data_IF_441190406190
#
_entry.id   IF_441190406190
#
_cell.length_a   1.000
_cell.length_b   1.000
_cell.length_c   1.000
_cell.angle_alpha   90.00
_cell.angle_beta   90.00
_cell.angle_gamma   90.00
#
_symmetry.space_group_name_H-M   'P 1'
#
loop_
_entity.id
_entity.type
_entity.pdbx_description
1 polymer ?
#
# COMPACT_ATOMS: atom_id res chain seq x y z
N UNK A 1 -7.54 -1.38 -22.64
CA UNK A 1 -8.56 -1.56 -22.05
C UNK A 1 -9.88 -0.82 -21.87
N UNK A 2 -11.26 -0.91 -23.03
CA UNK A 2 -12.45 0.07 -22.70
C UNK A 2 -13.47 -0.89 -21.95
N UNK A 3 -14.45 0.12 -21.48
CA UNK A 3 -15.94 -0.01 -20.84
C UNK A 3 -16.61 -1.31 -21.83
N UNK A 4 -16.58 -1.41 -23.11
CA UNK A 4 -16.76 -2.28 -23.99
C UNK A 4 -15.91 -4.07 -24.15
N UNK A 5 -14.78 -3.66 -23.89
CA UNK A 5 -13.51 -4.92 -23.51
C UNK A 5 -14.44 -5.98 -22.13
N UNK A 6 -14.69 -4.77 -20.89
CA UNK A 6 -15.25 -5.21 -20.08
C UNK A 6 -16.88 -5.93 -19.80
N UNK A 7 -17.71 -5.26 -20.74
CA UNK A 7 -18.85 -5.85 -21.03
C UNK A 7 -18.78 -7.15 -21.90
N UNK A 8 -17.77 -7.17 -23.14
CA UNK A 8 -17.85 -8.12 -23.80
C UNK A 8 -17.49 -9.20 -22.81
N UNK A 9 -16.70 -9.02 -21.54
CA UNK A 9 -15.90 -10.35 -20.92
C UNK A 9 -17.88 -10.42 -20.06
N UNK A 10 -18.62 -9.70 -19.58
CA UNK A 10 -19.75 -9.91 -18.92
C UNK A 10 -20.82 -10.50 -19.50
N UNK A 11 -20.78 -10.23 -20.80
CA UNK A 11 -21.98 -10.32 -21.75
C UNK A 11 -21.66 -12.81 -22.39
N UNK A 12 -20.43 -12.67 -21.91
CA UNK A 12 -20.01 -13.66 -22.37
C UNK A 12 -20.03 -14.98 -20.77
N UNK A 13 -20.49 -14.22 -19.93
CA UNK A 13 -20.81 -15.02 -18.81
C UNK A 13 -22.25 -15.08 -18.16
N UNK A 14 -23.04 -14.35 -19.33
CA UNK A 14 -24.70 -14.50 -19.02
C UNK A 14 -25.45 -15.29 -19.46
N UNK A 15 -26.07 -15.89 -18.95
CA UNK A 15 -27.13 -16.86 -19.62
C UNK A 15 -28.02 -16.18 -20.72
N UNK A 16 -28.32 -17.90 -21.60
CA UNK A 16 -29.02 -17.14 -22.47
C UNK A 16 -30.16 -16.76 -22.78
N UNK A 17 -30.74 -17.17 -21.64
CA UNK A 17 -31.62 -16.53 -21.26
C UNK A 17 -31.84 -14.34 -20.75
N UNK A 18 -31.51 -14.25 -19.86
CA UNK A 18 -30.57 -12.98 -19.90
C UNK A 18 -30.11 -12.09 -21.16
N UNK A 19 -29.56 -12.83 -21.91
CA UNK A 19 -29.58 -12.21 -23.48
C UNK A 19 -30.62 -12.12 -24.21
N UNK A 20 -31.45 -13.26 -23.99
CA UNK A 20 -33.14 -12.70 -24.51
C UNK A 20 -33.74 -11.98 -24.13
N UNK A 21 -33.61 -11.70 -22.78
CA UNK A 21 -34.28 -10.21 -21.51
C UNK A 21 -33.74 -9.22 -22.07
N UNK A 22 -32.86 -8.77 -22.61
CA UNK A 22 -31.95 -7.62 -23.18
C UNK A 22 -32.21 -7.35 -24.27
N UNK A 23 -32.57 -8.21 -25.40
CA UNK A 23 -33.04 -7.99 -26.30
C UNK A 23 -35.00 -7.87 -26.62
N UNK A 24 -35.83 -8.80 -25.50
CA UNK A 24 -36.90 -8.08 -25.62
C UNK A 24 -37.37 -6.88 -25.02
N UNK A 25 -37.00 -7.00 -24.19
CA UNK A 25 -37.23 -5.57 -22.89
C UNK A 25 -36.66 -4.18 -23.54
N UNK A 26 -35.44 -4.40 -24.55
CA UNK A 26 -34.67 -3.29 -24.99
C UNK A 26 -35.05 -2.72 -26.51
N UNK A 27 -36.23 -4.07 -26.99
CA UNK A 27 -36.39 -3.79 -28.78
C UNK A 27 -35.06 -3.59 -30.04
N UNK A 28 -33.97 -4.83 -28.90
CA UNK A 28 -32.56 -4.77 -29.67
C UNK A 28 -32.56 -5.59 -30.93
N UNK A 29 -32.63 -4.91 -32.55
CA UNK A 29 -32.77 -5.24 -33.74
C UNK A 29 -31.40 -5.56 -34.11
N UNK A 30 -31.43 -7.27 -34.55
CA UNK A 30 -30.42 -7.53 -35.09
C UNK A 30 -30.61 -8.07 -36.35
N UNK A 31 -29.67 -7.01 -37.37
CA UNK A 31 -30.35 -7.51 -38.81
C UNK A 31 -29.59 -9.01 -39.24
N UNK A 32 -30.70 -9.44 -39.81
CA UNK A 32 -30.63 -10.72 -40.46
C UNK A 32 -30.95 -11.89 -39.57
N UNK A 33 -31.39 -11.70 -38.99
CA UNK A 33 -31.74 -12.91 -37.26
C UNK A 33 -32.69 -12.39 -36.63
N UNK A 34 -33.49 -13.49 -36.76
CA UNK A 34 -34.50 -13.34 -35.44
C UNK A 34 -34.35 -13.89 -33.87
N UNK A 35 -34.32 -12.52 -32.73
CA UNK A 35 -34.11 -13.04 -31.52
C UNK A 35 -35.23 -13.72 -30.68
N UNK A 36 -36.29 -14.53 -31.21
CA UNK A 36 -37.38 -15.15 -30.66
C UNK A 36 -37.38 -16.11 -29.61
N UNK A 37 -36.70 -16.77 -29.78
CA UNK A 37 -36.15 -18.21 -28.75
C UNK A 37 -34.61 -18.40 -28.26
N UNK A 38 -34.36 -19.13 -27.00
CA UNK A 38 -33.61 -19.26 -26.40
C UNK A 38 -32.30 -20.55 -27.59
N UNK A 39 -32.96 -21.16 -28.66
CA UNK A 39 -31.92 -21.81 -29.19
C UNK A 39 -31.74 -21.23 -30.45
N UNK A 40 -32.38 -19.65 -30.56
CA UNK A 40 -31.96 -19.15 -31.72
C UNK A 40 -30.62 -18.47 -31.15
N UNK A 41 -30.53 -17.49 -30.24
CA UNK A 41 -29.25 -17.71 -29.09
C UNK A 41 -28.19 -18.11 -28.92
N UNK A 42 -28.42 -19.44 -28.39
CA UNK A 42 -27.44 -20.49 -28.44
C UNK A 42 -26.49 -20.88 -29.57
N UNK A 43 -26.81 -20.37 -30.68
CA UNK A 43 -26.39 -20.86 -32.25
C UNK A 43 -25.96 -19.46 -32.73
N UNK A 44 -26.33 -18.47 -32.07
CA UNK A 44 -25.84 -16.85 -32.59
C UNK A 44 -25.28 -16.40 -31.46
N UNK A 45 -24.65 -16.83 -30.42
CA UNK A 45 -24.58 -16.21 -29.14
C UNK A 45 -23.65 -14.48 -29.48
N UNK A 46 -22.22 -15.26 -30.15
CA UNK A 46 -20.94 -14.29 -30.21
C UNK A 46 -21.60 -13.42 -30.92
N UNK A 47 -22.46 -13.01 -32.33
CA UNK A 47 -23.40 -12.34 -33.21
C UNK A 47 -24.17 -11.47 -32.30
N UNK A 48 -24.67 -11.99 -31.53
CA UNK A 48 -25.86 -11.04 -30.79
C UNK A 48 -25.18 -9.98 -29.93
N UNK A 49 -23.90 -10.66 -28.88
CA UNK A 49 -23.05 -10.00 -28.07
C UNK A 49 -22.42 -8.71 -28.66
N UNK A 50 -22.08 -9.00 -29.90
CA UNK A 50 -21.26 -8.12 -31.04
C UNK A 50 -22.37 -6.52 -31.58
N UNK A 51 -23.71 -7.50 -31.89
CA UNK A 51 -24.80 -6.31 -31.86
C UNK A 51 -24.83 -5.67 -30.29
N UNK A 52 -25.30 -5.89 -29.54
CA UNK A 52 -24.95 -5.28 -28.37
C UNK A 52 -24.10 -4.30 -27.92
N UNK A 53 -22.56 -4.19 -28.33
CA UNK A 53 -21.75 -3.89 -27.95
C UNK A 53 -21.51 -2.61 -29.32
N UNK A 54 -22.28 -2.50 -30.37
CA UNK A 54 -22.38 -1.67 -31.26
C UNK A 54 -22.87 0.32 -30.78
N UNK A 55 -22.14 0.62 -31.39
CA UNK A 55 -22.65 2.00 -30.60
C UNK A 55 -24.24 2.31 -30.35
N UNK A 56 -24.95 2.35 -31.31
CA UNK A 56 -26.67 2.69 -30.99
C UNK A 56 -27.15 1.79 -29.92
N UNK A 57 -26.72 0.11 -29.39
CA UNK A 57 -27.16 -0.67 -29.08
C UNK A 57 -26.55 -0.65 -27.22
N UNK A 58 -25.19 0.03 -27.49
CA UNK A 58 -24.39 -0.25 -25.88
C UNK A 58 -25.35 0.80 -25.12
N UNK A 59 -25.80 1.91 -25.89
CA UNK A 59 -26.74 3.01 -24.28
C UNK A 59 -27.59 1.72 -23.69
N UNK A 60 -28.07 1.52 -24.62
CA UNK A 60 -29.60 0.22 -24.30
C UNK A 60 -29.20 -0.91 -23.79
N UNK A 61 -27.84 -1.26 -23.75
CA UNK A 61 -27.37 -2.25 -22.79
C UNK A 61 -27.10 -1.79 -21.22
N UNK A 62 -26.52 -0.34 -21.03
CA UNK A 62 -26.04 -0.13 -19.74
C UNK A 62 -27.12 0.98 -19.34
N UNK A 63 -28.54 1.50 -19.56
CA UNK A 63 -29.81 1.32 -19.36
C UNK A 63 -30.39 0.17 -19.05
N UNK A 64 -30.08 -1.12 -19.60
CA UNK A 64 -31.12 -1.97 -18.97
C UNK A 64 -30.50 -2.60 -17.82
N UNK A 65 -28.76 -2.17 -17.60
CA UNK A 65 -28.01 -2.82 -16.36
C UNK A 65 -28.40 -1.71 -15.08
N UNK A 66 -28.82 -0.69 -15.42
CA UNK A 66 -29.50 0.30 -14.55
C UNK A 66 -30.61 -0.13 -13.76
N UNK A 67 -31.54 -0.46 -14.78
CA UNK A 67 -32.70 -1.06 -14.66
C UNK A 67 -33.03 -2.36 -13.67
N UNK A 68 -31.77 -2.74 -14.18
CA UNK A 68 -31.65 -4.54 -13.44
C UNK A 68 -30.72 -4.79 -12.72
N UNK A 69 -30.64 -3.73 -11.61
CA UNK A 69 -29.36 -4.33 -10.89
C UNK A 69 -29.38 -5.85 -9.84
N UNK A 70 -27.76 -6.13 -9.75
CA UNK A 70 -28.10 -7.41 -9.13
C UNK A 70 -28.28 -7.04 -7.49
N UNK A 71 -29.68 -8.51 -7.44
CA UNK A 71 -30.41 -8.50 -6.48
C UNK A 71 -29.39 -8.17 -5.07
N UNK A 72 -28.26 -8.57 -4.90
CA UNK A 72 -27.63 -8.46 -3.89
C UNK A 72 -26.73 -7.48 -3.03
N UNK A 73 -26.63 -6.33 -4.49
CA UNK A 73 -25.85 -4.82 -5.04
C UNK A 73 -27.00 -3.94 -4.58
N UNK A 74 -28.45 -4.25 -4.38
CA UNK A 74 -29.44 -2.94 -4.57
C UNK A 74 -29.07 -2.01 -3.86
N UNK A 75 -28.59 -2.49 -2.43
CA UNK A 75 -28.27 -1.51 -0.89
C UNK A 75 -27.22 -1.39 -0.82
N UNK A 76 -26.10 -1.66 -1.67
CA UNK A 76 -24.80 -1.55 -1.31
C UNK A 76 -23.92 -0.54 -2.39
N UNK A 77 -23.30 0.46 -1.87
CA UNK A 77 -22.80 1.77 -2.79
C UNK A 77 -21.27 0.91 -2.45
N UNK A 78 -21.00 1.11 -4.09
CA UNK A 78 -19.58 0.37 -4.61
C UNK A 78 -18.76 1.82 -4.86
N UNK A 79 -18.84 3.13 -4.79
CA UNK A 79 -18.11 4.23 -5.51
C UNK A 79 -17.00 4.64 -4.04
N UNK A 80 -17.23 4.42 -2.79
CA UNK A 80 -16.01 4.82 -1.68
C UNK A 80 -15.17 3.42 -1.25
N UNK A 81 -15.84 2.09 -2.07
CA UNK A 81 -14.54 1.10 -1.68
C UNK A 81 -13.26 0.90 -2.41
N UNK A 82 -12.27 0.57 -1.47
CA UNK A 82 -10.97 1.04 -1.78
C UNK A 82 -11.01 -1.02 -3.42
N UNK A 83 -9.54 -0.73 -3.77
CA UNK A 83 -9.79 -2.19 -4.76
C UNK A 83 -10.00 -3.24 -3.96
N UNK A 84 -9.00 -3.51 -2.89
CA UNK A 84 -9.17 -5.10 -1.94
C UNK A 84 -10.59 -5.05 -1.62
N UNK A 85 -11.11 -4.19 -1.05
CA UNK A 85 -12.74 -4.62 -0.61
C UNK A 85 -13.27 -5.02 -1.62
N UNK A 86 -13.18 -4.19 -3.08
CA UNK A 86 -14.07 -4.67 -4.25
C UNK A 86 -13.34 -6.01 -4.62
N UNK A 87 -12.15 -6.70 -4.63
CA UNK A 87 -12.09 -8.46 -4.55
C UNK A 87 -12.85 -8.92 -3.39
N UNK A 88 -12.82 -9.03 -2.15
CA UNK A 88 -13.34 -9.33 -1.15
C UNK A 88 -15.05 -9.43 -1.41
N UNK A 89 -15.63 -8.54 -1.87
CA UNK A 89 -16.89 -8.57 -2.34
C UNK A 89 -17.47 -9.18 -4.13
N UNK A 90 -16.29 -9.34 -4.29
CA UNK A 90 -16.31 -10.42 -5.84
C UNK A 90 -16.17 -11.14 -5.25
N UNK A 91 -15.59 -11.58 -4.14
CA UNK A 91 -15.41 -13.26 -3.80
C UNK A 91 -16.34 -13.88 -3.51
N UNK A 92 -17.58 -12.97 -2.43
CA UNK A 92 -18.60 -13.50 -2.03
C UNK A 92 -19.99 -13.15 -3.24
N UNK A 93 -20.46 -12.35 -3.84
CA UNK A 93 -21.26 -11.42 -4.85
C UNK A 93 -20.40 -12.11 -6.47
N UNK A 94 -19.26 -12.79 -6.96
CA UNK A 94 -19.38 -12.73 -7.99
C UNK A 94 -18.78 -11.28 -8.88
N UNK A 95 -17.92 -11.86 -9.69
CA UNK A 95 -16.88 -10.62 -10.22
C UNK A 95 -17.70 -10.10 -11.28
N UNK A 96 -18.90 -10.38 -12.29
CA UNK A 96 -20.19 -10.12 -12.68
C UNK A 96 -20.91 -9.02 -12.41
N UNK A 97 -21.07 -9.70 -11.06
CA UNK A 97 -22.12 -8.47 -10.39
C UNK A 97 -21.59 -7.01 -10.24
N UNK A 98 -20.67 -7.19 -9.66
CA UNK A 98 -19.71 -5.92 -9.00
C UNK A 98 -19.43 -5.42 -10.20
N UNK A 99 -18.85 -5.90 -11.22
CA UNK A 99 -18.87 -5.15 -12.71
C UNK A 99 -19.93 -4.50 -12.94
N UNK A 100 -21.05 -4.77 -12.99
CA UNK A 100 -22.56 -4.55 -13.62
C UNK A 100 -22.80 -3.45 -12.36
N UNK A 101 -22.96 -3.73 -11.14
CA UNK A 101 -23.07 -2.56 -10.22
C UNK A 101 -21.98 -1.16 -10.58
N UNK A 102 -20.74 -1.58 -11.05
CA UNK A 102 -20.12 -0.15 -10.94
C UNK A 102 -20.31 0.46 -12.33
N UNK A 103 -20.90 -0.03 -13.13
CA UNK A 103 -21.41 0.35 -14.51
C UNK A 103 -23.04 1.31 -14.40
N UNK A 104 -23.54 0.46 -13.13
CA UNK A 104 -24.61 1.52 -12.92
C UNK A 104 -24.31 2.57 -12.06
N UNK A 105 -23.05 2.81 -11.24
CA UNK A 105 -23.01 3.78 -10.65
C UNK A 105 -22.15 4.78 -11.37
N UNK A 106 -21.69 4.45 -13.00
CA UNK A 106 -21.44 5.56 -13.63
C UNK A 106 -19.51 5.47 -13.23
N UNK A 107 -19.60 4.54 -12.90
CA UNK A 107 -17.86 4.34 -12.26
C UNK A 107 -17.30 3.70 -13.39
N UNK A 108 -17.57 4.01 -14.73
CA UNK A 108 -16.72 2.99 -15.71
C UNK A 108 -14.82 3.19 -15.44
N UNK A 109 -14.45 4.47 -15.07
CA UNK A 109 -13.23 4.22 -14.98
C UNK A 109 -12.72 2.66 -14.23
N UNK A 110 -13.17 3.10 -12.78
CA UNK A 110 -12.83 2.24 -11.81
C UNK A 110 -13.10 0.63 -12.22
N UNK A 111 -14.25 0.33 -13.06
CA UNK A 111 -15.04 -0.61 -13.27
C UNK A 111 -13.54 -1.26 -14.45
N UNK A 112 -12.96 -1.13 -14.98
CA UNK A 112 -11.90 -1.09 -15.91
C UNK A 112 -10.57 -1.46 -15.45
N UNK A 113 -10.28 -0.66 -14.38
CA UNK A 113 -9.60 -0.59 -13.19
C UNK A 113 -9.40 -2.26 -13.18
N UNK A 114 -10.22 -2.63 -12.20
CA UNK A 114 -10.48 -3.68 -11.44
C UNK A 114 -10.35 -4.83 -11.94
N UNK A 115 -11.13 -4.55 -13.15
CA UNK A 115 -10.75 -5.47 -14.33
C UNK A 115 -9.65 -6.11 -14.49
N UNK A 116 -8.85 -4.88 -15.12
CA UNK A 116 -7.34 -5.13 -15.29
C UNK A 116 -6.31 -5.62 -14.25
N UNK A 117 -7.23 -5.17 -12.81
CA UNK A 117 -6.17 -5.69 -11.72
C UNK A 117 -6.56 -6.85 -11.82
N UNK A 118 -7.48 -7.52 -11.73
CA UNK A 118 -8.01 -8.94 -11.76
C UNK A 118 -7.42 -10.06 -12.70
N UNK A 119 -7.16 -9.41 -14.09
CA UNK A 119 -6.66 -10.06 -15.18
C UNK A 119 -4.46 -10.41 -14.92
N UNK A 120 -4.07 -8.95 -14.77
CA UNK A 120 -2.85 -8.70 -14.13
C UNK A 120 -2.66 -9.79 -13.07
N UNK A 121 -3.30 -9.76 -11.73
CA UNK A 121 -3.02 -11.16 -11.09
C UNK A 121 -3.65 -12.43 -10.91
N UNK A 122 -3.82 -12.78 -12.53
CA UNK A 122 -4.31 -13.81 -13.09
C UNK A 122 -5.45 -14.73 -11.69
N UNK A 123 -6.30 -13.67 -11.37
CA UNK A 123 -7.06 -14.21 -10.42
C UNK A 123 -8.14 -15.15 -10.83
N UNK A 124 -8.20 -17.03 -10.02
CA UNK A 124 -8.72 -17.41 -10.01
C UNK A 124 -10.56 -17.14 -10.23
N UNK A 125 -10.49 -15.73 -9.53
CA UNK A 125 -12.10 -15.16 -9.71
C UNK A 125 -12.60 -14.93 -10.98
N UNK A 126 -11.87 -14.70 -12.19
CA UNK A 126 -12.29 -14.73 -13.32
C UNK A 126 -12.30 -15.85 -14.11
N UNK A 127 -11.86 -17.35 -13.29
CA UNK A 127 -12.11 -18.83 -13.81
C UNK A 127 -13.43 -19.34 -13.62
N UNK A 128 -14.81 -18.32 -12.95
CA UNK A 128 -15.82 -19.18 -12.96
C UNK A 128 -17.17 -19.78 -14.16
N UNK A 129 -17.28 -20.33 -14.08
CA UNK A 129 -17.76 -21.16 -15.53
C UNK A 129 -19.49 -20.67 -14.86
N UNK A 130 -20.17 -19.82 -16.08
CA UNK A 130 -21.65 -19.48 -16.32
C UNK A 130 -22.12 -18.98 -14.85
N UNK A 131 -21.78 -17.68 -13.84
CA UNK A 131 -22.77 -17.58 -12.94
C UNK A 131 -24.11 -17.27 -13.61
N UNK A 132 -25.26 -17.95 -13.33
CA UNK A 132 -26.59 -17.51 -13.39
C UNK A 132 -27.06 -16.21 -12.81
N UNK A 133 -26.59 -15.06 -13.49
CA UNK A 133 -27.04 -13.91 -12.94
C UNK A 133 -28.61 -14.06 -13.03
N UNK A 134 -29.49 -14.23 -11.87
CA UNK A 134 -30.82 -14.45 -11.71
C UNK A 134 -31.10 -13.13 -11.95
N UNK A 135 -32.35 -12.97 -12.88
CA UNK A 135 -32.85 -11.90 -13.06
C UNK A 135 -34.26 -12.23 -12.18
N UNK A 136 -34.55 -11.73 -11.53
CA UNK A 136 -35.91 -12.15 -10.60
C UNK A 136 -37.08 -11.39 -11.37
N UNK A 137 -38.11 -12.63 -12.09
CA UNK A 137 -38.89 -12.87 -12.38
C UNK A 137 -39.05 -14.13 -12.73
N UNK A 138 -39.65 -14.65 -11.52
CA UNK A 138 -41.35 -15.69 -11.25
C UNK A 138 -41.14 -16.19 -12.08
N UNK A 139 -40.78 -17.08 -12.99
CA UNK A 139 -41.02 -18.09 -13.83
C UNK A 139 -41.32 -19.21 -13.25
N UNK A 140 -42.87 -19.82 -13.46
CA UNK A 140 -43.02 -21.08 -12.92
C UNK A 140 -42.64 -22.21 -14.03
N UNK A 141 -42.49 -23.08 -13.49
CA UNK A 141 -41.71 -24.29 -15.01
C UNK A 141 -43.20 -24.62 -15.24
N UNK A 142 -43.36 -24.31 -16.28
CA UNK A 142 -44.16 -25.06 -17.36
C UNK A 142 -43.44 -26.27 -17.92
N UNK A 143 -43.69 -27.47 -17.14
CA UNK A 143 -43.64 -29.03 -17.21
C UNK A 143 -44.20 -28.81 -18.75
N UNK A 144 -43.15 -29.04 -19.80
CA UNK A 144 -43.35 -29.72 -21.22
C UNK A 144 -43.31 -30.73 -21.10
N UNK A 145 -44.46 -31.54 -20.99
CA UNK A 145 -45.33 -32.91 -21.69
C UNK A 145 -44.58 -33.06 -22.95
N UNK A 146 -43.79 -33.78 -23.23
CA UNK A 146 -43.22 -34.31 -24.66
C UNK A 146 -44.64 -35.13 -24.88
N UNK A 147 -45.31 -35.28 -25.72
CA UNK A 147 -46.28 -35.69 -26.40
C UNK A 147 -45.84 -36.44 -27.27
N UNK A 148 -45.49 -37.64 -27.21
CA UNK A 148 -45.01 -38.42 -28.55
C UNK A 148 -45.87 -38.54 -29.46
N UNK A 149 -46.30 -38.09 -30.39
CA UNK A 149 -47.03 -38.40 -31.54
C UNK A 149 -45.73 -39.83 -32.07
N UNK A 150 -46.58 -40.69 -31.43
CA UNK A 150 -46.93 -41.56 -32.59
C UNK A 150 -47.10 -41.68 -34.32
N UNK A 151 -46.50 -41.97 -35.05
CA UNK A 151 -46.39 -42.34 -36.59
C UNK A 151 -46.61 -43.50 -37.10
N UNK A 152 -48.31 -43.58 -37.03
CA UNK A 152 -48.76 -44.86 -37.65
C UNK A 152 -48.27 -45.15 -38.97
N UNK A 153 -48.23 -46.23 -39.29
CA UNK A 153 -47.83 -46.87 -40.56
C UNK A 153 -49.16 -47.66 -41.02
N UNK A 154 -49.27 -47.04 -41.94
CA UNK A 154 -51.10 -47.31 -42.32
C UNK A 154 -50.20 -48.60 -43.60
N UNK A 155 -50.73 -49.70 -43.70
CA UNK A 155 -50.53 -50.98 -44.07
C UNK A 155 -51.86 -51.00 -45.28
N UNK A 156 -51.52 -50.72 -46.28
CA UNK A 156 -52.52 -50.77 -47.45
C UNK A 156 -51.78 -51.71 -48.53
N UNK A 157 -52.21 -52.79 -48.97
CA UNK A 157 -51.75 -53.92 -49.78
C UNK A 157 -52.34 -53.50 -51.06
N UNK A 158 -51.08 -53.77 -52.48
CA UNK A 158 -52.16 -54.18 -53.32
C UNK A 158 -50.90 -54.72 -54.15
N UNK A 159 -51.62 -56.11 -55.24
CA UNK A 159 -51.45 -57.07 -55.43
C UNK A 159 -51.12 -57.04 -56.77
N UNK A 160 -50.53 -58.16 -57.51
CA UNK A 160 -48.83 -58.40 -58.55
C UNK A 160 -49.19 -58.28 -59.90
N UNK A 161 -48.37 -57.85 -60.66
CA UNK A 161 -47.91 -57.74 -61.80
C UNK A 161 -46.45 -57.95 -62.78
N UNK A 162 -46.36 -59.23 -63.37
CA UNK A 162 -45.54 -59.50 -63.83
C UNK A 162 -43.66 -59.69 -63.77
N UNK A 163 -43.07 -60.86 -64.23
CA UNK A 163 -41.48 -60.64 -64.10
C UNK A 163 -40.99 -60.42 -65.43
N UNK A 164 -40.49 -59.15 -65.99
CA UNK A 164 -39.33 -59.14 -66.90
C UNK A 164 -38.70 -58.25 -66.87
N UNK A 165 -37.54 -57.81 -65.67
CA UNK A 165 -37.03 -57.01 -65.81
C UNK A 165 -35.29 -56.86 -64.63
N UNK A 166 -35.27 -58.28 -64.35
CA UNK A 166 -34.41 -59.13 -63.08
C UNK A 166 -33.30 -58.22 -63.25
N UNK A 167 -32.65 -58.49 -64.36
CA UNK A 167 -31.30 -58.17 -64.45
C UNK A 167 -30.83 -56.67 -64.59
N UNK A 168 -31.59 -55.32 -64.57
CA UNK A 168 -31.45 -54.33 -64.54
C UNK A 168 -31.52 -53.65 -63.04
N UNK A 169 -32.56 -55.05 -62.18
CA UNK A 169 -32.59 -54.34 -60.61
C UNK A 169 -31.34 -54.73 -60.07
N UNK A 170 -30.99 -56.06 -60.82
CA UNK A 170 -29.55 -57.06 -60.31
C UNK A 170 -28.24 -55.70 -60.32
N UNK A 171 -28.62 -55.41 -61.46
CA UNK A 171 -27.03 -54.49 -61.47
C UNK A 171 -27.15 -52.97 -60.65
N UNK A 172 -28.45 -52.39 -60.35
CA UNK A 172 -28.52 -51.39 -59.77
C UNK A 172 -28.45 -51.49 -58.20
N UNK A 173 -28.61 -52.90 -57.46
CA UNK A 173 -28.46 -53.05 -56.53
C UNK A 173 -27.13 -53.51 -56.36
N UNK A 174 -26.39 -54.22 -57.50
CA UNK A 174 -24.75 -54.41 -57.62
C UNK A 174 -23.69 -53.20 -57.17
N UNK A 175 -24.71 -51.70 -57.91
CA UNK A 175 -24.06 -50.55 -58.00
C UNK A 175 -24.09 -49.82 -56.77
N UNK A 176 -25.52 -50.69 -56.00
CA UNK A 176 -25.68 -49.86 -54.44
C UNK A 176 -24.19 -50.19 -53.50
N UNK A 177 -24.36 -51.66 -53.70
CA UNK A 177 -24.09 -52.15 -52.37
C UNK A 177 -22.18 -51.78 -52.59
N UNK A 178 -21.66 -51.48 -54.09
CA UNK A 178 -20.54 -51.05 -54.47
C UNK A 178 -20.37 -49.50 -53.78
N UNK A 179 -21.52 -48.93 -54.13
CA UNK A 179 -21.47 -47.72 -53.25
C UNK A 179 -21.22 -47.26 -51.64
N UNK A 180 -21.97 -48.51 -51.22
CA UNK A 180 -21.96 -48.78 -49.94
C UNK A 180 -20.98 -48.96 -49.10
N UNK A 181 -20.26 -49.90 -49.22
CA UNK A 181 -18.56 -50.61 -49.45
C UNK A 181 -17.67 -49.48 -49.38
N UNK A 182 -17.52 -48.95 -50.38
CA UNK A 182 -16.64 -47.63 -50.64
C UNK A 182 -17.04 -46.85 -49.46
N UNK A 183 -18.54 -46.05 -49.26
CA UNK A 183 -18.77 -45.25 -48.05
C UNK A 183 -18.15 -45.69 -46.72
N UNK A 184 -18.52 -47.33 -46.54
CA UNK A 184 -18.52 -47.87 -45.57
C UNK A 184 -16.61 -47.81 -45.38
N UNK A 185 -15.94 -48.17 -46.04
CA UNK A 185 -14.29 -47.92 -46.00
C UNK A 185 -13.74 -46.92 -45.31
N UNK A 186 -14.30 -45.81 -46.43
CA UNK A 186 -14.16 -43.86 -45.81
C UNK A 186 -14.93 -43.65 -44.90
N UNK A 187 -15.99 -44.45 -44.29
CA UNK A 187 -16.10 -44.51 -42.74
C UNK A 187 -15.32 -44.35 -41.58
N UNK A 188 -14.73 -45.32 -41.82
CA UNK A 188 -13.95 -46.62 -41.11
C UNK A 188 -12.54 -45.90 -41.05
N UNK A 189 -11.61 -45.23 -42.21
CA UNK A 189 -10.89 -44.47 -42.19
C UNK A 189 -10.56 -43.39 -41.42
N UNK A 190 -12.03 -42.60 -41.54
CA UNK A 190 -12.14 -41.08 -40.72
C UNK A 190 -12.61 -41.83 -39.49
N UNK A 191 -12.78 -42.79 -38.96
CA UNK A 191 -13.04 -42.66 -37.73
C UNK A 191 -11.41 -43.19 -36.80
N UNK A 192 -10.97 -43.73 -37.86
CA UNK A 192 -9.45 -44.37 -37.42
C UNK A 192 -8.34 -43.00 -37.26
N UNK A 193 -8.54 -42.31 -37.76
CA UNK A 193 -7.82 -40.64 -38.57
C UNK A 193 -8.20 -40.22 -36.58
N UNK A 194 -9.82 -40.36 -36.54
CA UNK A 194 -10.13 -39.41 -35.45
C UNK A 194 -9.76 -40.08 -33.97
N UNK A 195 -9.92 -41.20 -33.99
CA UNK A 195 -9.05 -42.00 -32.81
C UNK A 195 -7.57 -41.51 -32.55
N UNK A 196 -6.48 -41.92 -33.79
CA UNK A 196 -5.40 -41.59 -33.62
C UNK A 196 -5.34 -40.19 -33.03
N UNK A 197 -5.94 -39.08 -33.77
CA UNK A 197 -5.80 -37.55 -33.40
C UNK A 197 -6.46 -37.36 -32.06
N UNK A 198 -7.38 -38.11 -31.42
CA UNK A 198 -8.23 -37.88 -30.06
C UNK A 198 -6.91 -38.71 -29.08
N UNK A 199 -6.67 -39.96 -29.34
CA UNK A 199 -5.27 -40.50 -28.40
C UNK A 199 -4.22 -39.51 -28.57
N UNK A 200 -3.69 -39.06 -29.29
CA UNK A 200 -2.10 -37.64 -29.42
C UNK A 200 -2.88 -36.98 -28.75
N UNK A 201 -4.04 -36.67 -28.71
CA UNK A 201 -4.27 -35.26 -28.09
C UNK A 201 -4.36 -35.58 -26.47
N UNK A 202 -5.35 -36.52 -26.25
CA UNK A 202 -4.89 -36.97 -24.75
C UNK A 202 -3.50 -37.56 -24.21
N UNK A 203 -3.05 -37.78 -25.03
CA UNK A 203 -1.09 -38.14 -24.70
C UNK A 203 -0.80 -36.56 -24.28
N UNK A 204 -0.91 -35.70 -25.33
CA UNK A 204 -0.49 -34.50 -25.31
C UNK A 204 -0.90 -33.70 -23.52
N UNK A 205 -2.62 -33.76 -23.34
CA UNK A 205 -3.23 -33.70 -21.74
C UNK A 205 -2.73 -34.34 -20.27
N UNK A 206 -2.09 -35.50 -21.26
CA UNK A 206 -1.84 -36.25 -19.76
C UNK A 206 -0.04 -35.58 -19.54
N UNK A 207 0.63 -35.27 -20.55
CA UNK A 207 2.01 -34.68 -20.73
C UNK A 207 2.14 -33.87 -19.95
N UNK A 208 1.28 -32.42 -20.44
CA UNK A 208 0.86 -31.43 -19.34
C UNK A 208 0.22 -31.56 -18.31
N UNK A 209 -0.28 -32.19 -17.82
CA UNK A 209 -0.91 -32.40 -16.91
C UNK A 209 0.36 -33.38 -15.40
N UNK A 210 0.93 -33.78 -16.23
CA UNK A 210 2.27 -34.04 -14.91
C UNK A 210 3.62 -33.20 -15.18
N UNK A 211 3.91 -32.40 -16.12
CA UNK A 211 4.47 -31.24 -16.07
C UNK A 211 4.26 -30.20 -15.00
N UNK A 212 2.66 -30.13 -14.79
CA UNK A 212 2.31 -29.28 -14.32
C UNK A 212 2.11 -29.70 -12.61
N UNK A 213 1.80 -30.92 -12.41
CA UNK A 213 2.18 -31.67 -11.11
C UNK A 213 3.74 -31.51 -10.69
N UNK A 214 4.65 -31.57 -11.51
CA UNK A 214 6.20 -31.92 -10.91
C UNK A 214 6.17 -30.12 -10.25
N UNK A 215 6.09 -29.31 -11.62
CA UNK A 215 5.60 -27.56 -11.05
C UNK A 215 4.86 -27.63 -9.69
N UNK A 216 3.89 -28.38 -9.78
CA UNK A 216 3.26 -28.21 -8.34
C UNK A 216 3.94 -28.61 -6.94
N UNK A 217 4.61 -30.13 -7.20
CA UNK A 217 5.30 -30.69 -6.26
C UNK A 217 6.79 -29.66 -5.83
N UNK A 218 7.74 -29.11 -7.34
CA UNK A 218 8.49 -28.22 -6.55
C UNK A 218 8.29 -26.93 -6.04
N UNK A 219 7.29 -26.38 -6.18
CA UNK A 219 6.90 -25.08 -5.84
C UNK A 219 6.35 -24.96 -4.19
N UNK A 220 5.39 -26.26 -4.02
CA UNK A 220 5.27 -26.59 -2.75
C UNK A 220 6.94 -26.55 -1.99
N UNK A 221 7.53 -27.24 -2.19
CA UNK A 221 9.07 -27.85 -1.52
C UNK A 221 9.63 -26.37 -1.42
N UNK A 222 9.48 -25.53 -2.54
CA UNK A 222 9.93 -23.93 -1.68
C UNK A 222 9.69 -23.31 -0.87
N UNK A 223 7.79 -23.16 -1.02
CA UNK A 223 7.18 -22.40 -0.15
C UNK A 223 7.77 -23.57 1.30
N UNK A 224 7.52 -24.47 1.78
CA UNK A 224 8.22 -25.20 3.11
C UNK A 224 9.72 -24.54 3.39
N UNK A 225 10.45 -24.52 2.49
CA UNK A 225 12.01 -23.84 2.46
C UNK A 225 11.85 -22.79 2.85
N UNK A 226 11.13 -22.17 2.16
CA UNK A 226 10.74 -20.32 2.49
C UNK A 226 10.18 -19.75 3.71
N UNK A 227 9.01 -20.92 4.21
CA UNK A 227 8.21 -20.80 5.67
C UNK A 227 9.22 -20.98 6.88
N UNK A 228 10.40 -22.16 6.48
CA UNK A 228 11.52 -22.30 7.53
C UNK A 228 12.01 -21.53 8.09
N UNK A 229 12.93 -20.93 6.64
CA UNK A 229 13.91 -19.88 6.76
C UNK A 229 13.39 -18.56 6.93
N UNK A 230 11.86 -17.80 7.10
CA UNK A 230 11.12 -16.91 7.55
C UNK A 230 10.76 -17.14 9.37
N UNK A 231 10.57 -18.29 9.51
CA UNK A 231 10.30 -18.96 10.92
C UNK A 231 11.76 -18.66 11.71
N UNK A 232 13.06 -19.10 11.14
CA UNK A 232 14.49 -18.90 11.85
C UNK A 232 14.76 -17.86 12.15
N UNK A 233 14.28 -16.85 11.20
CA UNK A 233 14.69 -15.01 11.03
C UNK A 233 13.80 -14.36 11.77
N UNK A 234 12.63 -15.02 11.78
CA UNK A 234 11.86 -14.12 12.96
C UNK A 234 11.97 -14.53 14.23
N UNK A 235 12.63 -15.87 14.89
CA UNK A 235 12.84 -16.37 15.93
C UNK A 235 14.55 -15.60 16.32
N UNK A 236 15.52 -15.21 15.29
CA UNK A 236 16.39 -14.84 15.38
C UNK A 236 16.31 -13.18 15.99
N UNK A 237 15.59 -12.66 14.95
CA UNK A 237 15.09 -11.44 15.30
C UNK A 237 14.81 -10.85 16.65
N UNK A 238 13.29 -11.88 17.18
CA UNK A 238 12.95 -11.52 18.99
C UNK A 238 14.00 -12.22 19.89
N UNK A 239 14.83 -13.01 19.47
CA UNK A 239 16.78 -12.76 20.43
C UNK A 239 17.40 -12.07 20.31
N UNK A 240 17.35 -11.36 19.79
CA UNK A 240 18.43 -9.88 19.17
C UNK A 240 17.43 -8.86 19.85
N UNK A 241 16.46 -8.95 19.32
CA UNK A 241 15.33 -7.82 20.45
C UNK A 241 15.36 -7.83 22.17
N UNK A 242 14.83 -9.11 22.34
CA UNK A 242 14.94 -9.48 23.76
C UNK A 242 16.94 -8.92 24.08
N UNK A 243 17.94 -9.34 23.46
CA UNK A 243 19.22 -8.83 23.81
C UNK A 243 19.26 -7.44 23.88
N UNK A 244 18.83 -6.68 23.21
CA UNK A 244 18.65 -5.09 23.07
C UNK A 244 17.90 -4.53 24.39
N UNK A 245 16.77 -5.10 24.57
CA UNK A 245 15.97 -4.44 25.44
C UNK A 245 16.50 -4.74 27.01
N UNK A 246 16.79 -5.99 27.19
CA UNK A 246 18.04 -6.37 28.64
C UNK A 246 19.54 -4.97 28.53
N UNK A 247 20.06 -4.77 27.43
CA UNK A 247 20.90 -3.68 27.46
C UNK A 247 20.13 -2.42 27.52
N UNK A 248 19.26 -2.27 27.35
CA UNK A 248 18.76 -0.92 27.18
C UNK A 248 17.98 -0.68 28.63
N UNK A 249 17.71 -1.63 29.48
CA UNK A 249 16.96 -1.77 30.91
C UNK A 249 18.68 -1.51 31.26
N UNK A 250 19.79 -2.34 31.35
CA UNK A 250 20.83 -1.58 31.74
C UNK A 250 21.43 -0.72 31.91
N UNK A 251 21.46 -0.18 30.65
CA UNK A 251 22.12 0.94 30.68
C UNK A 251 20.92 2.19 31.19
N UNK A 252 19.89 2.13 31.44
CA UNK A 252 18.92 2.40 31.93
C UNK A 252 19.16 2.73 33.51
N UNK A 253 19.80 1.74 34.03
CA UNK A 253 19.61 1.46 35.62
C UNK A 253 21.32 2.50 35.92
N UNK A 254 22.09 2.17 35.10
CA UNK A 254 23.35 2.81 35.35
C UNK A 254 22.88 4.44 35.18
N UNK A 255 22.43 4.69 34.05
CA UNK A 255 22.11 6.20 33.91
C UNK A 255 21.29 7.13 35.23
N UNK A 256 20.06 6.19 35.78
CA UNK A 256 19.77 6.60 37.14
C UNK A 256 20.44 6.35 38.41
N UNK A 257 21.59 5.45 38.50
CA UNK A 257 22.70 5.29 39.44
C UNK A 257 23.45 6.74 39.42
N UNK A 258 23.91 6.93 38.27
CA UNK A 258 24.71 8.27 37.78
C UNK A 258 24.12 9.35 38.18
N UNK A 259 22.65 9.40 38.10
CA UNK A 259 21.92 10.63 38.25
C UNK A 259 21.36 10.98 40.02
N UNK A 260 21.96 9.60 40.75
CA UNK A 260 21.37 9.67 41.80
C UNK A 260 22.95 10.16 42.62
N UNK A 261 24.02 9.81 42.28
CA UNK A 261 25.42 10.16 42.17
C UNK A 261 25.76 11.44 42.63
N UNK A 262 25.58 11.97 41.18
CA UNK A 262 25.44 13.52 40.65
C UNK A 262 24.77 14.37 41.52
N UNK A 263 23.64 14.03 41.82
CA UNK A 263 22.69 14.77 42.63
C UNK A 263 23.21 14.79 44.31
N UNK A 264 23.57 13.62 44.78
CA UNK A 264 24.37 13.88 45.78
C UNK A 264 25.18 14.21 46.18
N UNK A 265 26.04 14.24 45.10
CA UNK A 265 27.21 15.13 45.10
C UNK A 265 27.20 16.92 44.66
N UNK A 266 26.26 17.27 44.17
CA UNK A 266 25.77 18.60 44.32
C UNK A 266 25.00 18.99 45.44
N UNK A 267 23.95 18.28 46.13
CA UNK A 267 24.03 18.48 47.27
C UNK A 267 25.23 18.89 48.57
N UNK A 268 26.08 17.77 48.33
CA UNK A 268 27.13 17.49 49.30
C UNK A 268 28.05 19.20 49.01
N UNK A 269 28.14 19.45 47.45
CA UNK A 269 28.93 20.97 46.93
C UNK A 269 28.02 22.03 47.63
N UNK A 270 26.62 22.11 47.30
CA UNK A 270 26.19 23.19 47.38
C UNK A 270 26.42 23.55 48.80
N UNK A 271 25.67 22.47 50.13
CA UNK A 271 26.14 22.94 51.40
C UNK A 271 27.65 23.31 51.76
N UNK A 272 28.64 22.82 51.01
CA UNK A 272 30.02 23.75 51.09
C UNK A 272 30.29 24.72 50.88
N UNK A 273 29.66 25.11 49.88
CA UNK A 273 30.09 26.50 49.09
C UNK A 273 29.62 27.90 50.11
N UNK A 274 28.53 27.62 51.02
CA UNK A 274 27.80 28.91 52.24
C UNK A 274 29.56 29.05 52.57
N UNK A 275 30.15 28.81 53.12
CA UNK A 275 31.41 29.30 54.07
C UNK A 275 32.54 29.52 53.09
N UNK A 276 32.97 29.69 51.98
CA UNK A 276 34.47 29.85 51.30
C UNK A 276 34.11 31.95 51.23
N UNK A 277 34.97 32.49 52.09
CA UNK A 277 35.52 33.75 51.80
C UNK A 277 35.80 34.13 50.79
N UNK A 278 35.03 34.65 49.95
CA UNK A 278 35.34 35.04 48.33
C UNK A 278 36.13 36.03 48.91
N UNK A 279 36.88 36.25 47.52
CA UNK A 279 38.06 36.97 47.38
C UNK A 279 37.74 38.17 46.74
N UNK A 280 37.59 39.43 47.41
CA UNK A 280 37.23 40.81 47.00
C UNK A 280 37.94 41.85 46.05
N UNK A 281 37.36 42.23 44.78
CA UNK A 281 38.28 43.13 43.91
C UNK A 281 37.45 44.14 43.73
N UNK A 282 37.74 45.66 43.40
CA UNK A 282 37.25 46.36 43.79
C UNK A 282 37.91 46.96 42.69
N UNK A 283 37.18 47.85 40.86
CA UNK A 283 37.47 47.74 39.74
C UNK A 283 36.72 48.95 39.51
N UNK A 284 37.68 50.48 39.47
CA UNK A 284 37.44 51.93 39.20
C UNK A 284 37.52 52.19 37.67
N UNK A 285 36.45 52.16 36.82
CA UNK A 285 35.62 52.33 35.49
C UNK A 285 35.36 51.40 34.98
N UNK A 286 34.55 51.47 34.19
CA UNK A 286 33.45 50.57 33.51
C UNK A 286 33.83 49.56 32.21
N UNK A 287 34.30 48.31 32.52
CA UNK A 287 35.18 47.39 31.34
C UNK A 287 33.98 46.83 30.25
N UNK A 288 33.95 47.36 29.11
CA UNK A 288 32.99 47.22 27.97
C UNK A 288 32.69 45.94 27.38
N UNK A 289 33.38 45.11 28.35
CA UNK A 289 32.83 43.38 28.94
C UNK A 289 32.64 43.09 29.79
N UNK A 290 31.36 43.11 30.47
CA UNK A 290 31.05 42.33 31.95
C UNK A 290 30.87 40.85 31.69
N UNK A 291 30.95 40.56 30.91
CA UNK A 291 30.96 38.94 30.88
C UNK A 291 31.84 38.24 31.00
N UNK A 292 33.00 39.20 31.25
CA UNK A 292 34.74 38.34 31.40
C UNK A 292 34.83 38.20 32.66
N UNK A 293 34.02 39.02 33.48
CA UNK A 293 33.74 39.36 35.07
C UNK A 293 33.05 38.63 35.87
N UNK A 294 33.26 37.23 35.20
CA UNK A 294 32.34 36.55 36.35
C UNK A 294 33.24 35.38 36.37
N UNK A 295 33.30 35.18 38.05
CA UNK A 295 33.88 33.95 38.40
C UNK A 295 33.77 33.50 39.76
N UNK A 296 33.73 32.20 40.51
CA UNK A 296 32.83 31.40 41.55
C UNK A 296 33.64 32.24 42.44
N UNK A 297 34.78 32.44 42.45
CA UNK A 297 35.74 32.73 43.23
C UNK A 297 35.65 33.99 44.23
N UNK A 298 35.77 34.78 42.99
CA UNK A 298 36.05 36.07 43.22
C UNK A 298 34.94 37.27 43.13
N UNK A 299 34.34 38.44 44.02
CA UNK A 299 33.51 39.44 43.83
C UNK A 299 33.82 39.98 43.75
N UNK A 300 34.01 40.96 42.20
CA UNK A 300 33.82 42.22 41.34
C UNK A 300 32.90 43.38 42.06
N UNK A 301 33.46 44.56 42.26
CA UNK A 301 32.37 45.51 43.04
C UNK A 301 33.28 46.82 41.76
N UNK A 302 31.93 47.46 41.13
CA UNK A 302 32.45 48.32 40.01
C UNK A 302 32.31 50.19 40.70
N UNK A 303 33.24 50.52 40.19
CA UNK A 303 32.83 52.27 40.26
C UNK A 303 32.51 52.58 39.01
N UNK A 304 32.04 53.86 38.95
CA UNK A 304 31.61 54.52 37.70
C UNK A 304 33.09 55.93 37.85
N UNK A 305 33.36 56.34 36.28
CA UNK A 305 34.91 57.13 36.72
C UNK A 305 34.12 58.69 37.69
N UNK A 306 32.77 59.07 37.41
CA UNK A 306 32.48 59.80 37.87
C UNK A 306 32.14 60.30 39.43
N UNK A 307 32.15 58.67 40.23
CA UNK A 307 31.77 59.02 41.56
C UNK A 307 33.16 58.50 41.89
N UNK A 308 34.11 58.53 41.76
CA UNK A 308 35.70 58.55 42.03
C UNK A 308 36.11 59.68 43.12
N UNK A 309 35.62 60.27 43.37
CA UNK A 309 35.75 61.53 44.35
C UNK A 309 35.16 61.27 45.39
N UNK A 310 33.75 61.08 45.43
CA UNK A 310 32.96 61.27 46.24
C UNK A 310 32.94 59.63 47.27
N UNK A 311 33.71 58.55 46.51
CA UNK A 311 33.44 57.23 47.06
C UNK A 311 34.48 57.35 48.22
N UNK A 312 34.19 56.31 49.45
CA UNK A 312 35.17 56.73 50.40
C UNK A 312 35.92 54.95 50.63
N UNK A 313 37.59 55.12 49.40
CA UNK A 313 37.93 53.56 49.64
C UNK A 313 37.99 52.88 50.93
N UNK A 314 37.64 52.02 51.69
CA UNK A 314 37.91 50.96 52.26
C UNK A 314 39.22 49.90 52.39
N UNK A 315 39.98 49.70 52.94
CA UNK A 315 41.21 48.58 53.27
C UNK A 315 40.20 46.70 53.51
N UNK A 316 38.66 46.88 53.26
CA UNK A 316 38.42 45.27 53.38
C UNK A 316 38.34 44.80 52.03
N UNK A 317 38.93 45.34 50.92
CA UNK A 317 39.03 45.14 49.57
C UNK A 317 40.53 44.35 49.30
N UNK A 318 40.74 43.21 48.72
CA UNK A 318 42.22 42.51 48.84
C UNK A 318 43.01 42.74 47.26
N UNK A 319 42.40 43.67 46.74
CA UNK A 319 43.06 44.04 45.63
C UNK A 319 41.78 45.15 44.50
N UNK A 320 42.55 46.67 44.14
CA UNK A 320 42.27 47.33 43.38
C UNK A 320 42.29 47.85 42.22
N UNK A 321 41.67 47.74 40.95
CA UNK A 321 41.87 47.58 39.86
C UNK A 321 41.72 49.06 38.78
N UNK A 322 42.40 49.67 38.47
CA UNK A 322 42.15 51.48 37.94
C UNK A 322 41.98 50.62 36.26
N UNK A 323 41.15 51.08 35.74
CA UNK A 323 41.00 51.26 34.00
C UNK A 323 41.34 52.54 33.67
N UNK A 324 42.89 52.72 33.33
CA UNK A 324 43.33 53.68 32.60
C UNK A 324 42.78 53.88 31.28
N UNK A 325 42.33 53.35 30.81
CA UNK A 325 41.63 53.32 28.87
C UNK A 325 40.49 54.22 29.39
N UNK A 326 39.54 53.27 30.29
CA UNK A 326 38.17 54.11 30.10
C UNK A 326 38.13 55.61 31.11
N UNK A 327 39.24 55.80 32.54
CA UNK A 327 39.33 57.09 33.03
C UNK A 327 39.71 57.97 31.90
N UNK A 328 38.45 59.68 31.88
CA UNK A 328 39.17 60.10 31.70
C UNK A 328 40.38 60.87 31.97
N UNK A 329 41.30 61.83 31.38
CA UNK A 329 42.23 62.56 32.15
C UNK A 329 41.92 63.75 33.49
N UNK A 330 40.27 63.76 33.46
CA UNK A 330 40.17 64.77 34.90
C UNK A 330 40.06 64.04 35.76
N UNK A 331 39.12 62.71 35.11
CA UNK A 331 38.67 61.47 36.44
C UNK A 331 40.25 60.84 37.23
N UNK A 332 41.00 60.89 36.40
CA UNK A 332 42.53 60.45 36.80
C UNK A 332 43.30 61.37 37.71
N UNK A 333 42.72 62.67 37.24
CA UNK A 333 43.37 63.50 38.39
C UNK A 333 42.71 63.27 39.68
N UNK A 334 41.21 63.08 39.74
CA UNK A 334 40.41 63.33 40.52
C UNK A 334 40.49 62.32 41.55
N UNK A 335 41.28 61.04 40.77
CA UNK A 335 41.53 59.83 41.98
C UNK A 335 42.39 60.03 42.76
N UNK A 336 43.52 60.76 42.18
CA UNK A 336 44.87 61.25 43.11
C UNK A 336 45.02 62.13 43.42
N UNK A 337 43.60 63.17 43.91
CA UNK A 337 43.00 63.86 44.70
C UNK A 337 42.21 63.69 45.68
N UNK A 338 41.93 61.83 45.49
CA UNK A 338 41.03 61.70 47.21
C UNK A 338 41.57 61.12 47.81
N UNK A 339 41.61 61.33 49.18
CA UNK A 339 42.69 61.23 50.38
C UNK A 339 42.77 59.58 50.86
N UNK A 340 41.15 59.24 50.24
CA UNK A 340 40.92 57.97 50.90
C UNK A 340 41.52 56.57 49.53
N UNK A 341 42.05 57.14 48.54
CA UNK A 341 42.79 56.17 47.47
C UNK A 341 44.02 56.80 47.87
N UNK A 342 44.51 57.69 48.37
CA UNK A 342 46.40 57.81 48.53
C UNK A 342 46.47 57.19 49.34
N UNK A 343 45.69 56.83 50.26
CA UNK A 343 45.89 56.30 51.45
C UNK A 343 45.89 54.65 51.62
N UNK A 344 45.62 53.92 50.00
CA UNK A 344 45.63 52.64 50.09
C UNK A 344 47.32 52.32 49.97
N UNK A 345 47.37 50.45 50.34
CA UNK A 345 48.98 50.33 49.83
C UNK A 345 49.00 50.14 48.49
N UNK A 346 49.60 50.92 48.31
CA UNK A 346 50.65 50.71 46.64
C UNK A 346 50.48 49.25 46.27
N UNK A 347 50.61 48.41 46.70
CA UNK A 347 50.88 47.09 46.49
C UNK A 347 49.71 46.24 46.32
N UNK A 348 48.37 46.92 46.48
CA UNK A 348 47.14 46.24 46.54
C UNK A 348 46.61 47.16 44.95
N UNK A 349 47.32 48.06 44.37
CA UNK A 349 46.49 48.94 43.44
C UNK A 349 47.20 48.46 42.27
N UNK A 350 46.38 48.17 41.13
CA UNK A 350 46.81 47.67 39.91
C UNK A 350 46.23 48.57 38.86
N UNK A 351 46.85 49.29 37.93
CA UNK A 351 46.82 50.32 36.97
C UNK A 351 46.62 49.07 35.66
N UNK A 352 45.56 48.99 35.04
CA UNK A 352 45.43 48.95 34.13
C UNK A 352 45.31 49.19 32.79
N UNK A 353 46.45 49.86 31.74
CA UNK A 353 46.52 50.43 30.59
C UNK A 353 45.92 49.71 29.49
N UNK A 354 46.03 48.56 29.26
CA UNK A 354 44.56 47.97 28.02
C UNK A 354 43.67 46.93 28.60
N UNK A 355 42.75 47.09 27.90
CA UNK A 355 41.54 45.68 28.10
C UNK A 355 42.38 44.52 28.19
N UNK A 356 43.29 44.43 27.45
CA UNK A 356 44.41 43.08 27.34
C UNK A 356 45.05 42.46 28.58
N UNK A 357 45.33 43.80 29.65
CA UNK A 357 45.78 43.40 30.79
C UNK A 357 44.51 42.96 31.75
N UNK A 358 43.79 43.23 31.60
CA UNK A 358 42.48 43.23 32.36
C UNK A 358 41.88 41.59 32.04
N UNK A 359 42.36 41.73 31.03
CA UNK A 359 41.97 39.97 30.21
C UNK A 359 43.43 38.88 30.79
N UNK A 360 44.48 39.63 30.98
CA UNK A 360 45.94 38.65 31.63
C UNK A 360 45.02 38.43 32.72
N UNK A 361 45.16 39.39 33.57
CA UNK A 361 44.72 39.26 35.24
C UNK A 361 43.27 38.07 35.60
N UNK A 362 42.51 38.45 35.21
CA UNK A 362 41.44 37.64 35.18
C UNK A 362 41.70 35.91 34.79
N UNK A 363 42.10 35.63 33.34
CA UNK A 363 42.98 34.49 33.73
C UNK A 363 44.20 33.76 34.12
N UNK A 364 44.75 34.86 34.97
CA UNK A 364 45.87 34.36 36.05
C UNK A 364 44.61 33.61 36.91
N UNK A 365 44.01 34.64 37.66
CA UNK A 365 43.07 33.70 39.02
C UNK A 365 42.53 32.36 38.30
N UNK A 366 41.89 32.43 37.73
CA UNK A 366 41.08 31.42 36.70
C UNK A 366 41.79 30.34 36.04
N UNK A 367 43.87 30.62 35.98
CA UNK A 367 44.23 29.42 35.82
C UNK A 367 44.74 28.96 37.39
N UNK A 368 44.82 29.72 38.53
CA UNK A 368 44.92 28.99 39.49
C UNK A 368 43.94 27.96 40.27
N UNK A 369 42.99 28.23 39.29
CA UNK A 369 41.78 27.21 39.75
C UNK A 369 42.30 25.82 39.20
N UNK A 370 42.37 25.86 38.00
CA UNK A 370 42.95 24.44 37.08
C UNK A 370 44.32 24.00 37.79
N UNK A 371 45.07 24.65 38.92
CA UNK A 371 46.32 24.06 39.41
C UNK A 371 46.27 22.93 40.95
N UNK A 372 44.87 23.60 41.57
CA UNK A 372 44.49 23.46 43.01
C UNK A 372 43.45 21.75 42.99
N UNK A 373 43.42 21.56 42.06
CA UNK A 373 42.40 20.52 41.58
C UNK A 373 43.19 19.01 41.53
#
# INVERSE_FOLDING_TARGET
>A
MTGKDVWRWILTKFDNDVILQIHKKKKVVCNGFRTNTIQDISANRNRLITNLLNKSNYKKLVLWAAENPPPEFKKLTLVDKEMNELVDIAAEGGVPDVLIKLFCESQERKAIQFFAFLQDEHSSLLEFPNQSIRVDEKVEPQLIEKKHEEKEVDEKSQEPGQPKGDGKKVQKLAKKLENLTEVLKKRDENYKTKMEDLEKSHRQTIQKLDEKNNLYGTLLKEKEALEKRYREEKNKWELERKQFEETIAHFQKEVTQLKATIHNELEVNVLNDDEINKYQIMVIGKPAFMTHFQSETINFTFIEGNDVHDFSFTEDFDEYWVLSYELSNPEQFLLKYNDSYTNLNPEKVYICKDFNVVKRQIKKYNRLEERVF
#
